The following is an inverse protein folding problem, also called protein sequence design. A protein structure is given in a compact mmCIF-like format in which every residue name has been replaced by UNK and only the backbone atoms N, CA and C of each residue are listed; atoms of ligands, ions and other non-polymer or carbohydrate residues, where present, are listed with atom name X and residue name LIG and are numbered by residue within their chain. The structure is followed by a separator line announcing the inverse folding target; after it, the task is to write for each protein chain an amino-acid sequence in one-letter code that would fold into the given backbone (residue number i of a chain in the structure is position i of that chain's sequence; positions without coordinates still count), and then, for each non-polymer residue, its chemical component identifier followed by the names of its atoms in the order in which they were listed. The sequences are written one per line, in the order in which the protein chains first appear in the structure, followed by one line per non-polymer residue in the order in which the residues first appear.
data_IF_913381486650
#
_entry.id   IF_913381486650
#
_cell.length_a   1.000
_cell.length_b   1.000
_cell.length_c   1.000
_cell.angle_alpha   90.00
_cell.angle_beta   90.00
_cell.angle_gamma   90.00
#
_symmetry.space_group_name_H-M   'P 1'
#
loop_
_entity.id
_entity.type
_entity.pdbx_description
1 polymer ?
#
# COMPACT_ATOMS: atom_id res chain seq x y z
N UNK A 1 -28.80 0.11 -8.47
CA UNK A 1 -29.38 -1.25 -7.90
C UNK A 1 -30.07 -1.97 -9.23
N UNK A 2 -30.66 -1.86 -10.04
CA UNK A 2 -31.07 -2.10 -11.04
C UNK A 2 -30.30 -3.42 -11.97
N UNK A 3 -29.38 -3.12 -11.97
CA UNK A 3 -27.97 -3.83 -12.49
C UNK A 3 -26.69 -4.51 -12.12
N UNK A 4 -26.73 -4.57 -10.36
CA UNK A 4 -26.14 -4.69 -9.87
C UNK A 4 -25.69 -6.31 -10.02
N UNK A 5 -26.30 -7.00 -10.24
CA UNK A 5 -26.26 -8.47 -11.35
C UNK A 5 -25.39 -8.64 -12.15
N UNK A 6 -25.26 -7.46 -12.50
CA UNK A 6 -24.53 -8.06 -14.10
C UNK A 6 -22.93 -7.20 -14.10
N UNK A 7 -22.80 -6.83 -12.46
CA UNK A 7 -21.33 -6.40 -12.26
C UNK A 7 -20.73 -7.11 -11.13
N UNK A 8 -20.93 -8.43 -11.05
CA UNK A 8 -20.45 -9.70 -10.27
C UNK A 8 -20.04 -10.28 -11.41
N UNK A 9 -19.12 -11.76 -10.77
CA UNK A 9 -18.69 -13.27 -11.12
C UNK A 9 -20.12 -14.10 -11.34
N UNK A 10 -19.78 -14.36 -12.10
CA UNK A 10 -21.31 -15.37 -12.37
C UNK A 10 -21.06 -16.90 -10.96
N UNK A 11 -22.17 -17.27 -10.43
CA UNK A 11 -22.53 -17.97 -9.13
C UNK A 11 -21.52 -19.04 -9.21
N UNK A 12 -21.13 -19.51 -10.33
CA UNK A 12 -20.53 -20.99 -10.33
C UNK A 12 -18.99 -19.91 -9.82
N UNK A 13 -18.26 -19.30 -10.36
CA UNK A 13 -17.21 -19.00 -10.30
C UNK A 13 -16.08 -19.24 -9.02
N UNK A 14 -16.87 -18.67 -8.20
CA UNK A 14 -16.49 -18.64 -6.60
C UNK A 14 -16.81 -20.02 -6.17
N UNK A 15 -17.39 -21.06 -6.57
CA UNK A 15 -17.85 -22.29 -5.84
C UNK A 15 -16.56 -23.07 -6.54
N UNK A 16 -16.39 -23.21 -8.10
CA UNK A 16 -15.44 -24.11 -8.77
C UNK A 16 -14.29 -23.02 -9.77
N UNK A 17 -13.45 -22.21 -9.28
CA UNK A 17 -12.60 -21.44 -10.30
C UNK A 17 -12.17 -22.07 -10.98
N UNK A 18 -11.18 -23.26 -10.70
CA UNK A 18 -10.26 -23.62 -11.81
C UNK A 18 -11.19 -24.48 -12.92
N UNK A 19 -12.24 -24.41 -12.88
CA UNK A 19 -13.15 -24.71 -14.21
C UNK A 19 -13.14 -23.55 -14.99
N UNK A 20 -12.73 -22.64 -14.55
CA UNK A 20 -12.85 -20.76 -15.07
C UNK A 20 -11.43 -19.93 -15.42
N UNK A 21 -10.32 -20.66 -14.94
CA UNK A 21 -9.13 -20.09 -14.42
C UNK A 21 -7.97 -20.65 -14.90
N UNK A 22 -7.00 -20.27 -16.12
CA UNK A 22 -5.94 -21.09 -16.16
C UNK A 22 -5.13 -20.95 -15.31
N UNK A 23 -5.42 -20.22 -13.93
CA UNK A 23 -4.29 -20.17 -12.73
C UNK A 23 -5.24 -19.41 -11.69
N UNK A 24 -5.75 -20.39 -10.37
CA UNK A 24 -5.76 -19.81 -9.35
C UNK A 24 -5.20 -19.57 -8.12
N UNK A 25 -4.82 -18.16 -7.59
CA UNK A 25 -3.80 -17.97 -6.49
C UNK A 25 -4.15 -17.43 -5.32
N UNK A 26 -4.43 -18.67 -4.36
CA UNK A 26 -4.98 -18.06 -2.75
C UNK A 26 -3.59 -16.94 -1.99
N UNK A 27 -4.72 -16.08 -1.25
CA UNK A 27 -3.86 -15.27 -0.64
C UNK A 27 -4.90 -15.21 0.82
N UNK A 28 -3.50 -15.48 2.04
CA UNK A 28 -4.44 -15.49 3.28
C UNK A 28 -3.78 -14.11 3.26
N UNK A 29 -4.65 -12.93 3.42
CA UNK A 29 -4.60 -12.31 4.34
C UNK A 29 -4.77 -11.66 5.92
N UNK A 30 -5.05 -12.98 6.82
CA UNK A 30 -4.77 -12.59 7.98
C UNK A 30 -2.90 -13.04 8.51
N UNK A 31 -2.00 -13.84 7.01
CA UNK A 31 -1.07 -14.50 7.38
C UNK A 31 -0.23 -13.15 6.62
N UNK A 32 -1.01 -12.29 6.14
CA UNK A 32 -0.06 -11.35 5.18
C UNK A 32 0.67 -10.07 5.98
N UNK A 33 2.00 -9.77 6.01
CA UNK A 33 2.60 -8.75 6.67
C UNK A 33 2.67 -7.46 5.64
N UNK A 34 3.00 -5.88 6.19
CA UNK A 34 3.65 -4.86 5.65
C UNK A 34 5.18 -5.48 4.75
N UNK A 35 4.75 -4.69 3.05
CA UNK A 35 6.04 -5.79 2.40
C UNK A 35 6.79 -4.08 1.70
N UNK A 36 7.54 -4.16 1.57
CA UNK A 36 8.36 -3.16 0.26
C UNK A 36 8.92 -4.14 -0.74
N UNK A 37 9.20 -2.97 -1.74
CA UNK A 37 9.23 -3.39 -3.54
C UNK A 37 10.22 -2.55 -3.58
N UNK A 38 11.51 -3.14 -4.22
CA UNK A 38 12.50 -2.75 -4.79
C UNK A 38 14.11 -2.86 -4.60
N UNK A 39 14.49 -2.19 -5.03
CA UNK A 39 14.74 -0.99 -5.54
C UNK A 39 14.34 -0.85 -6.96
N UNK A 40 15.44 -1.77 -7.91
CA UNK A 40 15.06 -1.59 -9.62
C UNK A 40 14.15 -2.66 -9.98
N UNK A 41 13.17 -3.31 -9.48
CA UNK A 41 12.39 -4.06 -9.97
C UNK A 41 10.76 -4.01 -9.02
N UNK A 42 9.63 -4.01 -9.47
CA UNK A 42 8.70 -4.18 -8.91
C UNK A 42 8.16 -5.41 -8.74
N UNK A 43 8.69 -6.89 -8.76
CA UNK A 43 8.55 -8.21 -8.51
C UNK A 43 9.72 -8.11 -7.26
N UNK A 44 10.66 -7.50 -7.06
CA UNK A 44 11.57 -7.93 -5.90
C UNK A 44 10.61 -7.27 -4.31
N UNK A 45 9.52 -8.02 -3.98
CA UNK A 45 8.57 -8.23 -2.46
C UNK A 45 9.81 -8.43 -1.68
N UNK A 46 10.02 -7.85 -0.21
CA UNK A 46 9.93 -8.33 0.56
C UNK A 46 9.50 -7.99 1.60
N UNK A 47 9.24 -8.50 2.91
CA UNK A 47 8.56 -8.18 4.14
C UNK A 47 9.37 -7.34 5.04
N UNK A 48 8.96 -6.50 5.66
CA UNK A 48 9.42 -4.60 6.25
C UNK A 48 10.33 -5.86 6.75
N UNK A 49 10.12 -6.50 7.99
CA UNK A 49 10.67 -7.28 8.44
C UNK A 49 12.14 -8.03 8.48
N UNK A 50 12.08 -8.45 7.04
CA UNK A 50 13.41 -8.82 6.53
C UNK A 50 14.16 -7.59 6.05
N UNK A 51 13.48 -6.18 5.74
CA UNK A 51 14.14 -5.43 4.87
C UNK A 51 15.90 -4.92 5.73
N UNK A 52 15.74 -4.93 7.31
CA UNK A 52 17.01 -4.29 7.51
C UNK A 52 18.46 -5.32 7.23
N UNK A 53 17.87 -6.56 6.88
CA UNK A 53 19.09 -8.07 6.34
C UNK A 53 19.13 -7.71 4.91
N UNK A 54 18.02 -7.22 4.38
CA UNK A 54 18.65 -7.46 2.97
C UNK A 54 19.14 -5.88 2.91
N UNK A 55 18.75 -5.11 3.59
CA UNK A 55 20.16 -3.40 3.26
C UNK A 55 21.24 -3.90 3.23
N UNK A 56 21.83 -4.81 4.34
CA UNK A 56 23.24 -5.29 4.91
C UNK A 56 23.83 -6.04 3.61
N UNK A 57 23.15 -7.15 3.30
CA UNK A 57 23.71 -8.14 2.53
C UNK A 57 23.44 -7.77 1.12
N UNK A 58 22.74 -6.70 0.66
CA UNK A 58 22.62 -6.40 -0.78
C UNK A 58 23.18 -4.97 -1.00
N UNK A 59 23.85 -4.43 0.30
CA UNK A 59 24.33 -3.01 -0.10
C UNK A 59 23.79 -2.15 -0.30
N UNK A 60 22.57 -1.89 -0.17
CA UNK A 60 21.68 -1.03 -0.02
C UNK A 60 22.09 0.20 0.71
N UNK A 61 21.38 1.70 0.51
CA UNK A 61 21.35 3.03 0.63
C UNK A 61 20.39 2.44 2.01
N UNK A 62 20.91 2.56 3.14
CA UNK A 62 20.18 2.16 4.78
C UNK A 62 19.55 4.01 5.33
N UNK A 63 20.20 5.12 4.67
CA UNK A 63 19.58 6.47 4.79
C UNK A 63 18.19 7.14 3.54
N UNK A 64 17.04 6.74 4.30
CA UNK A 64 16.02 7.17 3.42
C UNK A 64 16.41 8.43 3.16
N UNK A 65 16.00 9.12 2.09
CA UNK A 65 16.40 10.74 2.44
C UNK A 65 15.20 11.54 1.89
N UNK A 66 13.97 11.06 0.96
CA UNK A 66 13.17 11.33 0.90
C UNK A 66 11.90 10.51 1.08
N UNK A 67 10.66 11.14 1.54
CA UNK A 67 9.19 9.91 1.84
C UNK A 67 8.43 10.43 0.85
N UNK A 68 7.61 10.28 0.52
CA UNK A 68 6.68 10.54 -1.05
C UNK A 68 5.39 9.55 -1.33
N UNK A 69 4.26 10.12 -0.63
CA UNK A 69 2.74 9.49 -0.17
C UNK A 69 1.91 9.89 -1.15
N UNK A 70 1.28 9.04 -2.03
CA UNK A 70 0.25 9.50 -2.82
C UNK A 70 0.52 8.78 -4.07
N UNK A 71 0.10 9.48 -5.03
CA UNK A 71 0.70 9.08 -6.48
C UNK A 71 -1.19 8.54 -6.76
N UNK A 72 -0.84 7.72 -8.26
CA UNK A 72 -2.23 6.87 -8.63
C UNK A 72 -3.02 6.02 -8.15
N UNK A 73 -1.88 5.68 -6.99
CA UNK A 73 -1.77 3.93 -6.67
C UNK A 73 -2.67 4.01 -4.96
N UNK A 74 -1.90 5.17 -4.07
CA UNK A 74 -1.97 5.58 -2.71
C UNK A 74 -2.48 6.79 -2.01
N UNK A 75 -3.50 7.07 -3.14
CA UNK A 75 -3.71 8.69 -2.98
C UNK A 75 -5.44 8.37 -2.56
N UNK A 76 -6.24 7.80 -2.29
CA UNK A 76 -7.94 7.69 -1.43
C UNK A 76 -7.25 8.48 -0.41
N UNK A 77 -9.09 8.67 -0.19
CA UNK A 77 -9.32 9.62 1.59
C UNK A 77 -8.90 8.51 2.62
N UNK A 78 -9.52 7.04 2.33
CA UNK A 78 -8.40 6.31 3.16
C UNK A 78 -6.92 5.86 3.29
N UNK A 79 -6.44 6.14 1.91
CA UNK A 79 -4.85 6.28 2.47
C UNK A 79 -4.37 7.31 3.01
N UNK A 80 -4.79 8.61 2.56
CA UNK A 80 -3.85 9.70 3.37
C UNK A 80 -4.98 9.54 5.05
N UNK A 81 -6.10 8.85 5.06
CA UNK A 81 -6.32 9.19 6.38
C UNK A 81 -5.38 8.25 7.52
N UNK A 82 -5.39 6.70 6.62
CA UNK A 82 -3.99 5.95 7.65
C UNK A 82 -2.63 6.66 7.52
N UNK A 83 -2.32 7.43 6.68
CA UNK A 83 -0.89 8.30 7.07
C UNK A 83 -1.06 9.13 7.99
N UNK A 84 -2.40 9.99 8.13
CA UNK A 84 -2.65 10.75 9.29
C UNK A 84 -2.92 10.14 10.70
N UNK A 85 -3.29 9.13 10.67
CA UNK A 85 -2.87 8.38 12.57
C UNK A 85 -2.23 7.78 12.60
N UNK A 86 -1.20 7.58 11.47
CA UNK A 86 0.52 7.25 11.82
C UNK A 86 1.13 8.86 12.13
N UNK A 87 0.77 9.85 11.76
CA UNK A 87 1.84 10.87 12.10
C UNK A 87 0.95 11.04 13.32
N UNK A 88 -0.10 11.57 13.13
CA UNK A 88 -0.94 11.38 15.04
C UNK A 88 -0.37 10.59 15.97
N UNK A 89 0.05 9.65 15.88
CA UNK A 89 0.65 9.09 16.76
C UNK A 89 2.47 9.52 17.23
N UNK A 90 2.93 9.92 15.92
CA UNK A 90 4.34 10.39 16.10
C UNK A 90 4.51 11.34 16.86
N UNK A 91 3.34 12.76 16.52
CA UNK A 91 3.18 13.77 17.32
C UNK A 91 3.14 13.73 18.88
N UNK A 92 2.12 12.68 19.32
CA UNK A 92 2.04 12.10 20.46
C UNK A 92 3.20 11.75 20.90
N UNK A 93 4.04 11.01 20.35
CA UNK A 93 5.17 10.86 20.86
C UNK A 93 6.29 11.74 20.86
N UNK A 94 6.26 13.13 20.77
CA UNK A 94 6.91 13.76 20.67
C UNK A 94 7.57 14.26 19.56
N UNK A 95 7.29 13.75 18.33
CA UNK A 95 8.34 13.55 17.02
C UNK A 95 7.21 15.26 16.51
N UNK A 96 7.34 16.26 16.36
CA UNK A 96 6.82 17.16 15.84
C UNK A 96 6.97 17.52 14.30
N UNK A 97 8.03 16.91 13.93
CA UNK A 97 8.32 16.89 12.11
C UNK A 97 8.80 16.05 11.80
N UNK A 98 8.75 15.64 10.08
CA UNK A 98 9.56 14.39 9.62
C UNK A 98 10.93 14.56 9.71
N UNK A 99 12.27 13.67 10.03
CA UNK A 99 13.22 13.21 9.48
C UNK A 99 14.14 13.73 8.56
N UNK A 100 13.23 13.59 7.24
CA UNK A 100 13.33 13.72 5.81
C UNK A 100 12.20 14.59 5.30
N UNK A 101 12.36 15.18 3.79
CA UNK A 101 11.44 15.65 3.50
C UNK A 101 10.42 14.29 3.24
N UNK A 102 8.72 15.48 3.37
CA UNK A 102 7.82 14.34 3.58
C UNK A 102 6.90 15.17 2.75
N UNK A 103 6.63 14.81 1.24
CA UNK A 103 5.84 14.86 0.51
C UNK A 103 4.36 14.23 -0.14
N UNK A 104 3.19 15.04 0.04
CA UNK A 104 2.09 14.48 -0.32
C UNK A 104 1.70 14.60 -1.49
N UNK A 105 1.00 13.90 -2.40
CA UNK A 105 0.39 13.98 -3.70
C UNK A 105 -0.84 13.68 -3.82
N UNK A 106 -2.14 14.00 -3.29
CA UNK A 106 -3.39 13.74 -3.41
C UNK A 106 -3.46 13.41 -5.13
N UNK A 107 -4.69 11.87 -5.10
CA UNK A 107 -4.89 11.30 -6.53
C UNK A 107 -5.84 12.20 -7.82
N UNK A 108 -6.62 13.17 -6.69
CA UNK A 108 -7.72 14.07 -7.45
C UNK A 108 -7.60 15.45 -6.71
N UNK A 109 -8.56 16.63 -7.50
CA UNK A 109 -9.03 17.64 -7.34
C UNK A 109 -10.00 17.45 -6.09
N UNK A 110 -10.84 16.15 -5.76
CA UNK A 110 -11.83 16.45 -5.28
C UNK A 110 -11.36 15.52 -4.08
N UNK A 111 -10.25 14.58 -4.24
CA UNK A 111 -9.42 13.98 -2.96
C UNK A 111 -9.15 15.20 -2.25
N UNK A 112 -7.70 16.12 -2.90
CA UNK A 112 -7.57 17.24 -2.53
C UNK A 112 -8.23 17.99 -1.45
N UNK A 113 -9.16 18.89 -1.96
CA UNK A 113 -10.44 19.99 -1.80
C UNK A 113 -11.19 19.14 -0.42
N UNK A 114 -11.00 17.41 -0.11
CA UNK A 114 -12.03 16.62 1.30
C UNK A 114 -11.23 16.49 1.90
N UNK A 115 -9.36 16.49 2.54
CA UNK A 115 -8.38 16.28 3.41
C UNK A 115 -7.79 17.59 3.94
N UNK A 116 -8.00 18.99 2.49
CA UNK A 116 -7.88 20.25 3.46
C UNK A 116 -8.96 20.73 4.33
#
# INVERSE_FOLDING_TARGET
EKYAHLLRADDGIASDPEKFYHRVIGIDLSRLEPHLVGPHTPDLARPVSAMAGAVQSEDYPDDISVALIGSCTNSSYEDISRVTDVVRQAKEAGLDKARVPFLVTPGSEQIRATIE
#
